data_IF_163290276893
#
_entry.id   IF_163290276893
#
_cell.length_a   1.000
_cell.length_b   1.000
_cell.length_c   1.000
_cell.angle_alpha   90.00
_cell.angle_beta   90.00
_cell.angle_gamma   90.00
#
_symmetry.space_group_name_H-M   'P 1'
#
loop_
_entity.id
_entity.type
_entity.pdbx_description
1 polymer ?
#
# COMPACT_ATOMS: atom_id res chain seq x y z
N UNK A 1 -39.39 -20.66 -1.12
CA UNK A 1 -40.58 -19.70 -1.51
C UNK A 1 -40.12 -18.24 -1.00
N UNK A 2 -40.07 -17.15 -1.83
CA UNK A 2 -40.00 -16.36 -1.35
C UNK A 2 -39.12 -15.32 -0.21
N UNK A 3 -38.08 -15.01 0.06
CA UNK A 3 -38.15 -13.35 -0.65
C UNK A 3 -38.25 -12.29 0.54
N UNK A 4 -37.84 -11.18 0.93
CA UNK A 4 -36.62 -10.44 0.60
C UNK A 4 -36.81 -9.24 1.53
N UNK A 5 -35.46 -8.20 1.55
CA UNK A 5 -35.06 -7.46 2.13
C UNK A 5 -35.84 -6.39 2.76
N UNK A 6 -35.25 -5.88 3.79
CA UNK A 6 -35.55 -4.52 4.15
C UNK A 6 -34.02 -3.91 4.39
N UNK A 7 -33.17 -4.03 4.42
CA UNK A 7 -31.60 -3.30 4.40
C UNK A 7 -31.46 -2.58 3.08
N UNK A 8 -32.19 -1.51 3.41
CA UNK A 8 -32.05 -0.49 1.97
C UNK A 8 -33.31 0.92 3.07
N UNK A 9 -32.44 1.96 3.91
CA UNK A 9 -33.05 2.67 4.91
C UNK A 9 -31.58 4.08 4.65
N UNK A 10 -30.77 4.02 4.03
CA UNK A 10 -29.63 4.99 4.52
C UNK A 10 -28.80 5.28 3.02
N UNK A 11 -29.98 5.08 2.10
CA UNK A 11 -29.18 6.20 0.65
C UNK A 11 -30.56 6.86 0.52
N UNK A 12 -30.75 7.91 0.07
CA UNK A 12 -31.37 8.92 -0.43
C UNK A 12 -32.42 9.37 0.61
N UNK A 13 -31.39 10.57 1.24
CA UNK A 13 -31.18 11.87 1.89
C UNK A 13 -30.34 12.73 0.89
N UNK A 14 -31.29 12.23 -0.71
CA UNK A 14 -30.15 13.68 -0.93
C UNK A 14 -31.21 14.45 -1.30
N UNK A 15 -31.42 15.31 -0.39
CA UNK A 15 -32.02 16.70 -0.11
C UNK A 15 -31.86 17.50 -1.75
N UNK A 16 -32.97 17.94 -2.59
CA UNK A 16 -33.07 18.25 -3.62
C UNK A 16 -32.58 19.66 -2.92
N UNK A 17 -31.59 19.96 -3.79
CA UNK A 17 -30.77 21.22 -3.14
C UNK A 17 -31.85 22.57 -4.24
N UNK A 18 -32.67 23.20 -3.30
CA UNK A 18 -33.35 24.08 -4.29
C UNK A 18 -31.57 24.95 -4.49
N UNK A 19 -31.00 24.81 -5.68
CA UNK A 19 -30.53 25.85 -6.01
C UNK A 19 -30.86 27.72 -6.21
N UNK A 20 -32.15 27.75 -5.11
CA UNK A 20 -32.39 29.19 -5.36
C UNK A 20 -32.51 29.51 -4.07
N UNK A 21 -32.25 28.96 -2.93
CA UNK A 21 -31.41 29.74 -1.83
C UNK A 21 -30.80 30.63 -2.11
N UNK A 22 -31.29 32.17 -1.58
CA UNK A 22 -30.04 32.98 -2.03
C UNK A 22 -28.58 32.82 -0.92
N UNK A 23 -28.12 33.13 -1.21
CA UNK A 23 -26.25 33.27 -0.60
C UNK A 23 -26.56 34.65 0.26
N UNK A 24 -26.02 34.16 1.50
CA UNK A 24 -25.97 35.37 2.40
C UNK A 24 -25.33 36.64 1.81
N UNK A 25 -25.32 37.94 2.55
CA UNK A 25 -24.98 38.86 1.66
C UNK A 25 -23.44 39.07 1.76
N UNK A 26 -22.35 39.57 0.77
CA UNK A 26 -21.07 38.93 0.91
C UNK A 26 -19.97 37.57 0.86
N UNK A 27 -20.85 36.26 0.75
CA UNK A 27 -20.24 35.52 0.49
C UNK A 27 -20.50 34.79 -1.04
N UNK A 28 -19.64 34.28 -1.21
CA UNK A 28 -19.50 33.75 -2.91
C UNK A 28 -19.31 31.80 -2.79
N UNK A 29 -19.96 31.59 -3.08
CA UNK A 29 -19.82 30.17 -3.31
C UNK A 29 -18.67 29.56 -4.58
N UNK A 30 -17.66 28.95 -4.15
CA UNK A 30 -17.01 28.34 -5.17
C UNK A 30 -17.32 26.75 -5.44
N UNK A 31 -16.72 26.20 -6.30
CA UNK A 31 -16.24 25.03 -6.51
C UNK A 31 -14.96 24.35 -7.33
N UNK A 32 -14.50 23.63 -6.42
CA UNK A 32 -13.41 22.87 -6.57
C UNK A 32 -13.44 21.78 -8.03
N UNK A 33 -12.08 21.87 -8.26
CA UNK A 33 -12.34 21.41 -9.92
C UNK A 33 -12.69 19.58 -9.74
N UNK A 34 -12.65 18.83 -8.02
CA UNK A 34 -13.17 17.51 -8.23
C UNK A 34 -14.46 17.65 -7.84
N UNK A 35 -15.54 18.87 -7.57
CA UNK A 35 -16.98 18.33 -7.97
C UNK A 35 -17.85 19.15 -6.19
N UNK A 36 -16.77 19.44 -5.47
CA UNK A 36 -16.97 19.81 -4.39
C UNK A 36 -16.73 21.02 -4.39
N UNK A 37 -18.38 21.90 -3.14
CA UNK A 37 -18.21 23.27 -2.90
C UNK A 37 -17.74 23.81 -1.98
N UNK A 38 -17.75 25.42 -1.41
CA UNK A 38 -17.47 25.72 -0.21
C UNK A 38 -17.79 26.92 -0.63
N UNK A 39 -17.48 27.18 0.66
CA UNK A 39 -17.72 29.28 0.70
C UNK A 39 -17.02 30.31 1.03
N UNK A 40 -17.05 31.53 0.83
CA UNK A 40 -16.19 32.15 1.11
C UNK A 40 -16.59 34.10 1.04
N UNK A 41 -16.61 34.48 2.23
CA UNK A 41 -16.33 36.07 2.14
C UNK A 41 -15.22 36.51 1.81
N UNK A 42 -14.32 36.66 1.66
CA UNK A 42 -12.95 36.95 1.09
C UNK A 42 -12.02 36.56 2.27
N UNK A 43 -12.14 36.74 3.85
CA UNK A 43 -11.54 36.58 4.67
C UNK A 43 -11.67 35.31 5.37
N UNK A 44 -13.23 34.90 5.43
CA UNK A 44 -13.56 33.09 6.34
C UNK A 44 -14.25 32.69 5.14
N UNK A 45 -13.49 31.19 5.16
CA UNK A 45 -13.57 30.24 4.29
C UNK A 45 -13.88 29.31 4.94
N UNK A 46 -15.36 28.48 4.61
CA UNK A 46 -16.13 27.93 5.06
C UNK A 46 -16.60 26.01 4.27
N UNK A 47 -16.17 25.36 4.49
CA UNK A 47 -16.86 23.43 4.20
C UNK A 47 -18.16 23.43 3.97
N UNK A 48 -18.62 24.08 5.14
CA UNK A 48 -20.32 23.57 5.48
C UNK A 48 -21.05 24.58 5.10
N UNK A 49 -22.31 24.18 4.80
CA UNK A 49 -23.36 24.77 3.86
C UNK A 49 -24.19 25.85 4.62
N UNK A 50 -23.48 27.22 4.48
CA UNK A 50 -23.60 28.04 4.32
C UNK A 50 -25.04 28.48 4.46
N UNK A 51 -26.21 28.23 3.57
CA UNK A 51 -27.42 28.57 3.44
C UNK A 51 -28.09 28.10 4.54
N UNK A 52 -27.61 27.07 5.16
CA UNK A 52 -28.05 27.13 6.23
C UNK A 52 -27.88 28.08 7.81
N UNK A 53 -29.06 29.00 7.89
CA UNK A 53 -28.61 30.24 8.97
C UNK A 53 -28.33 30.13 10.33
N UNK A 54 -28.38 28.73 11.09
CA UNK A 54 -28.00 27.84 12.02
C UNK A 54 -26.67 28.17 12.54
N UNK A 55 -25.88 27.41 10.94
CA UNK A 55 -24.72 27.47 10.85
C UNK A 55 -23.70 28.74 10.38
N UNK A 56 -24.10 29.66 9.81
CA UNK A 56 -24.47 31.10 9.69
C UNK A 56 -24.14 31.75 10.96
N UNK A 57 -25.01 31.81 11.80
CA UNK A 57 -25.07 32.51 12.84
C UNK A 57 -23.71 31.83 13.82
N UNK A 58 -23.48 30.90 13.87
CA UNK A 58 -22.01 30.64 14.91
C UNK A 58 -20.79 30.78 13.97
N UNK A 59 -20.79 30.60 12.47
CA UNK A 59 -19.44 31.20 11.97
C UNK A 59 -19.40 32.34 12.47
N UNK A 60 -20.64 33.83 12.04
CA UNK A 60 -20.17 35.13 12.19
C UNK A 60 -20.18 35.34 14.11
N UNK A 61 -20.78 34.69 14.97
CA UNK A 61 -19.95 34.47 16.04
C UNK A 61 -18.86 34.44 16.61
N UNK A 62 -18.41 33.46 15.90
CA UNK A 62 -16.43 33.11 16.20
C UNK A 62 -16.19 34.11 15.21
N UNK A 63 -16.58 34.62 14.39
CA UNK A 63 -15.85 35.58 13.56
C UNK A 63 -15.42 36.79 14.34
N UNK A 64 -16.64 37.28 15.28
CA UNK A 64 -16.63 38.78 15.88
C UNK A 64 -15.73 38.28 17.67
N UNK A 65 -15.07 36.94 17.96
CA UNK A 65 -14.53 36.37 18.91
C UNK A 65 -12.94 36.55 18.55
N UNK A 66 -12.48 36.16 17.37
CA UNK A 66 -11.59 36.01 16.75
C UNK A 66 -11.17 37.67 16.25
N UNK A 67 -11.52 38.43 16.14
CA UNK A 67 -11.66 39.85 15.90
C UNK A 67 -11.05 39.55 14.47
N UNK A 68 -11.34 39.10 13.33
CA UNK A 68 -10.88 39.63 12.01
C UNK A 68 -10.71 40.93 11.21
N UNK A 69 -11.76 41.83 11.97
CA UNK A 69 -11.27 43.24 11.17
C UNK A 69 -10.29 43.66 11.25
N UNK A 70 -9.49 43.34 12.09
CA UNK A 70 -8.22 44.35 12.15
C UNK A 70 -6.95 43.19 11.87
N UNK A 71 -7.51 42.54 10.81
CA UNK A 71 -6.32 41.61 10.05
C UNK A 71 -5.55 42.59 8.80
N UNK A 72 -4.59 42.07 8.47
CA UNK A 72 -3.92 42.22 7.30
C UNK A 72 -4.83 41.94 6.20
N UNK A 73 -4.77 42.41 4.85
CA UNK A 73 -5.54 42.24 3.68
C UNK A 73 -5.62 40.71 3.31
N UNK A 74 -4.19 40.22 3.94
CA UNK A 74 -3.89 38.33 2.63
C UNK A 74 -3.92 37.30 3.77
N UNK A 75 -4.79 37.83 4.85
CA UNK A 75 -4.93 36.81 5.97
C UNK A 75 -6.44 36.69 5.53
N UNK A 76 -6.54 34.79 6.19
CA UNK A 76 -8.04 34.38 5.87
C UNK A 76 -8.03 33.76 6.93
N UNK A 77 -9.15 33.09 7.38
CA UNK A 77 -9.54 31.84 8.43
C UNK A 77 -10.36 30.92 7.81
N UNK A 78 -9.73 29.68 7.89
CA UNK A 78 -10.87 28.47 7.23
C UNK A 78 -11.77 27.83 8.87
N UNK A 79 -12.61 28.15 8.90
CA UNK A 79 -13.76 27.77 10.32
C UNK A 79 -14.22 26.42 10.07
N UNK A 80 -13.89 25.45 10.99
CA UNK A 80 -15.02 24.14 11.03
C UNK A 80 -16.15 24.20 11.79
N UNK A 81 -17.09 24.55 11.59
CA UNK A 81 -18.15 23.81 13.17
C UNK A 81 -17.90 22.59 13.16
N UNK A 82 -17.65 22.33 14.25
CA UNK A 82 -18.17 21.11 15.18
C UNK A 82 -19.38 20.81 15.23
N UNK A 83 -19.79 18.87 15.93
CA UNK A 83 -20.83 18.88 16.57
C UNK A 83 -21.28 19.42 17.69
N UNK A 84 -20.32 20.74 18.09
CA UNK A 84 -20.28 21.25 19.78
C UNK A 84 -20.99 22.42 18.93
N UNK A 85 -21.22 22.52 18.02
CA UNK A 85 -21.45 24.22 17.46
C UNK A 85 -20.41 25.68 17.86
N UNK A 86 -19.48 25.05 18.06
CA UNK A 86 -18.26 25.75 18.32
C UNK A 86 -17.31 25.60 17.05
N UNK A 87 -16.35 26.99 16.62
CA UNK A 87 -15.55 26.72 14.98
C UNK A 87 -14.23 26.84 15.85
N UNK A 88 -14.11 27.74 16.62
CA UNK A 88 -12.56 27.95 17.48
C UNK A 88 -11.49 27.07 17.41
N UNK A 89 -11.97 25.86 18.07
CA UNK A 89 -11.19 24.80 17.98
C UNK A 89 -10.25 24.02 17.09
N UNK A 90 -11.09 24.45 15.79
CA UNK A 90 -10.59 23.38 14.33
C UNK A 90 -10.52 24.71 13.47
N UNK A 91 -9.97 26.24 13.62
CA UNK A 91 -9.38 27.16 12.71
C UNK A 91 -8.43 26.59 12.33
N UNK A 92 -8.56 27.14 11.45
CA UNK A 92 -6.84 27.42 10.49
C UNK A 92 -6.73 28.86 9.79
N UNK A 93 -5.71 29.13 10.14
CA UNK A 93 -5.19 30.75 10.14
C UNK A 93 -4.76 30.61 8.85
N UNK A 94 -4.54 31.10 7.32
CA UNK A 94 -3.64 31.13 6.33
C UNK A 94 -3.14 32.83 5.79
N UNK A 95 -1.95 33.09 5.70
CA UNK A 95 -1.58 34.09 5.30
C UNK A 95 -0.76 33.57 3.67
N UNK A 96 -1.61 34.14 3.27
CA UNK A 96 -0.86 33.97 1.81
C UNK A 96 0.02 34.77 1.29
N UNK A 97 0.61 35.70 1.53
CA UNK A 97 2.20 36.50 1.35
C UNK A 97 3.08 35.63 1.79
N UNK A 98 3.14 34.85 2.69
CA UNK A 98 3.87 33.77 3.33
C UNK A 98 4.55 32.65 2.91
N UNK A 99 2.50 32.24 2.29
CA UNK A 99 2.36 30.66 2.13
C UNK A 99 2.60 29.89 3.24
N UNK A 100 1.87 30.11 4.27
CA UNK A 100 2.13 29.54 5.99
C UNK A 100 0.54 29.03 6.63
N UNK A 101 0.27 28.24 6.99
CA UNK A 101 -1.18 28.30 7.66
C UNK A 101 -0.37 27.33 8.67
N UNK A 102 -1.57 27.91 9.64
CA UNK A 102 -0.97 27.64 11.46
C UNK A 102 -2.77 27.55 12.15
N UNK A 103 -2.59 26.41 13.14
CA UNK A 103 -4.22 26.53 14.00
C UNK A 103 -4.45 27.52 15.45
N UNK A 104 -2.83 28.68 15.12
CA UNK A 104 -3.29 29.77 16.20
C UNK A 104 -2.87 31.03 15.03
N UNK A 105 -3.69 31.80 15.46
CA UNK A 105 -3.26 33.34 14.83
C UNK A 105 -1.47 33.85 15.40
N UNK A 106 -1.48 33.73 16.06
CA UNK A 106 0.23 34.21 16.46
C UNK A 106 1.06 33.48 16.24
N UNK A 107 0.90 32.32 15.34
CA UNK A 107 1.74 31.23 14.63
C UNK A 107 1.52 31.42 13.03
N UNK A 108 0.85 31.87 12.43
CA UNK A 108 0.36 32.51 11.10
C UNK A 108 0.42 33.55 10.56
N UNK A 109 1.43 34.39 12.09
CA UNK A 109 1.49 35.76 11.35
C UNK A 109 2.64 36.39 10.78
N UNK A 110 3.16 37.35 10.20
CA UNK A 110 4.39 37.30 9.30
C UNK A 110 5.33 37.67 10.66
N UNK A 111 5.17 38.53 11.67
CA UNK A 111 6.40 37.92 12.96
C UNK A 111 6.64 36.75 12.61
N UNK A 112 5.63 35.91 13.06
CA UNK A 112 5.75 34.52 13.73
C UNK A 112 6.64 33.80 12.15
N UNK A 113 6.30 34.18 10.83
CA UNK A 113 7.42 33.84 9.80
C UNK A 113 8.89 34.19 10.27
N UNK A 114 9.10 35.47 10.86
CA UNK A 114 10.82 36.11 10.79
C UNK A 114 11.46 34.73 11.75
N UNK A 115 10.52 34.01 12.84
CA UNK A 115 11.60 33.70 13.80
C UNK A 115 11.61 32.31 13.62
N UNK A 116 10.83 31.76 12.54
CA UNK A 116 10.71 30.60 12.21
C UNK A 116 11.66 29.39 12.37
N UNK A 117 11.92 27.97 12.70
CA UNK A 117 12.57 27.48 12.04
C UNK A 117 12.53 27.19 10.79
N UNK A 118 13.70 26.64 10.13
CA UNK A 118 12.85 25.70 8.73
C UNK A 118 12.61 24.77 8.81
N UNK A 119 12.15 24.05 9.80
CA UNK A 119 11.54 22.63 9.69
C UNK A 119 10.19 23.13 10.04
N UNK A 120 10.07 23.61 11.57
CA UNK A 120 8.49 24.54 11.35
C UNK A 120 8.06 25.17 10.24
N UNK A 121 8.55 25.84 9.43
CA UNK A 121 8.38 26.65 8.10
C UNK A 121 7.76 25.65 7.35
N UNK A 122 8.32 24.48 6.78
CA UNK A 122 7.92 23.35 6.01
C UNK A 122 6.39 22.70 6.22
N UNK A 123 6.48 22.83 7.84
CA UNK A 123 5.75 22.28 8.28
C UNK A 123 4.01 23.07 8.14
N UNK A 124 4.07 24.12 8.14
CA UNK A 124 3.39 25.55 8.18
C UNK A 124 3.02 25.52 7.05
N UNK A 125 4.08 25.65 5.67
CA UNK A 125 3.71 25.53 4.09
C UNK A 125 3.14 24.07 3.93
N UNK A 126 3.28 23.17 4.31
CA UNK A 126 2.56 22.17 4.23
C UNK A 126 1.57 22.07 4.21
N UNK A 127 0.90 22.31 5.61
CA UNK A 127 -0.72 23.11 6.13
C UNK A 127 -1.28 24.11 4.92
N UNK A 128 -0.26 25.03 4.55
CA UNK A 128 -0.97 26.30 3.46
C UNK A 128 -1.81 25.44 2.18
N UNK A 129 -0.34 24.36 1.68
CA UNK A 129 -0.45 23.72 0.42
C UNK A 129 -1.54 23.02 0.80
N UNK A 130 -1.89 22.12 1.68
CA UNK A 130 -2.82 21.03 1.86
C UNK A 130 -4.20 22.05 2.04
N UNK A 131 -4.41 23.39 2.78
CA UNK A 131 -6.01 23.87 2.31
C UNK A 131 -5.69 24.06 0.95
N UNK A 132 -5.07 25.01 0.16
CA UNK A 132 -5.31 25.65 -1.32
C UNK A 132 -5.50 24.57 -2.22
N UNK A 133 -4.80 23.25 -1.62
CA UNK A 133 -5.08 22.40 -2.31
C UNK A 133 -6.90 21.90 -2.42
N UNK A 134 -7.21 22.02 -1.34
CA UNK A 134 -8.90 21.98 -1.11
C UNK A 134 -9.74 23.52 -1.10
N UNK A 135 -8.87 24.50 -1.75
CA UNK A 135 -9.69 26.06 -1.97
C UNK A 135 -8.95 26.17 -3.28
N UNK A 136 -9.07 26.11 -4.32
CA UNK A 136 -8.06 26.30 -5.07
C UNK A 136 -9.01 27.23 -6.46
N UNK A 137 -10.23 27.90 -5.94
CA UNK A 137 -10.91 28.51 -6.80
C UNK A 137 -11.39 30.01 -6.59
N UNK A 138 -10.52 30.32 -5.14
CA UNK A 138 -11.02 31.46 -4.80
C UNK A 138 -10.33 32.77 -4.79
N UNK A 139 -8.87 32.00 -4.06
CA UNK A 139 -7.94 32.58 -4.74
C UNK A 139 -6.52 32.69 -5.79
N UNK A 140 -5.88 33.60 -6.25
CA UNK A 140 -5.23 33.51 -7.24
C UNK A 140 -3.95 32.67 -7.02
N UNK A 141 -3.53 32.00 -7.90
CA UNK A 141 -1.64 31.47 -7.55
C UNK A 141 -0.89 32.16 -7.21
N UNK A 142 -0.01 31.58 -6.09
CA UNK A 142 1.00 32.87 -5.57
C UNK A 142 1.88 32.84 -6.22
N UNK A 143 2.62 33.69 -6.17
CA UNK A 143 3.64 34.50 -7.32
C UNK A 143 4.82 33.27 -6.75
N UNK A 144 5.28 32.67 -6.04
CA UNK A 144 6.01 32.02 -5.54
C UNK A 144 5.72 30.20 -6.06
N UNK A 145 4.62 29.58 -6.05
CA UNK A 145 4.50 28.79 -6.43
C UNK A 145 5.04 28.14 -7.05
N UNK A 146 5.08 28.71 -8.36
CA UNK A 146 5.44 28.15 -9.72
C UNK A 146 7.62 28.31 -9.47
N UNK A 147 7.80 28.82 -9.39
CA UNK A 147 9.30 28.89 -8.70
C UNK A 147 10.07 27.89 -8.11
N UNK A 148 9.21 27.95 -6.77
CA UNK A 148 9.22 26.93 -5.52
C UNK A 148 9.10 25.53 -6.42
N UNK A 149 8.52 25.07 -6.81
CA UNK A 149 8.06 23.66 -7.58
C UNK A 149 8.87 23.86 -8.73
N UNK A 150 9.08 24.45 -9.61
CA UNK A 150 10.22 24.16 -10.54
C UNK A 150 11.76 23.91 -9.74
N UNK A 151 12.45 24.80 -8.91
CA UNK A 151 13.70 24.63 -8.09
C UNK A 151 13.25 23.31 -7.04
N UNK A 152 12.65 22.87 -6.41
CA UNK A 152 12.59 21.61 -6.19
C UNK A 152 12.63 20.57 -7.00
N UNK A 153 11.66 20.52 -8.06
CA UNK A 153 11.93 19.62 -8.96
C UNK A 153 13.05 19.43 -9.96
N UNK A 154 13.71 20.86 -9.82
CA UNK A 154 15.00 20.96 -10.55
C UNK A 154 16.35 19.75 -9.49
N UNK A 155 15.83 20.30 -8.40
CA UNK A 155 16.97 19.70 -7.53
C UNK A 155 16.73 18.15 -7.33
N UNK A 156 15.12 17.47 -7.70
CA UNK A 156 14.91 16.06 -7.23
C UNK A 156 15.44 15.44 -8.88
N UNK A 157 15.79 16.19 -10.06
CA UNK A 157 15.68 15.87 -10.93
C UNK A 157 17.75 15.56 -11.16
N UNK A 158 18.35 16.79 -10.56
CA UNK A 158 19.62 16.31 -10.28
C UNK A 158 20.30 15.56 -9.67
N UNK A 159 19.44 15.17 -8.10
CA UNK A 159 19.39 14.47 -7.41
C UNK A 159 19.84 12.61 -7.70
N UNK A 160 18.61 12.89 -8.93
CA UNK A 160 18.49 11.18 -9.43
C UNK A 160 20.00 10.63 -10.31
N UNK A 161 20.97 12.25 -10.74
CA UNK A 161 21.65 11.94 -11.94
C UNK A 161 22.54 11.83 -11.00
N UNK A 162 23.06 12.73 -10.34
CA UNK A 162 23.93 12.18 -8.75
C UNK A 162 24.47 11.07 -8.17
N UNK A 163 23.03 10.98 -7.83
CA UNK A 163 22.95 9.61 -6.72
C UNK A 163 22.32 8.29 -7.16
N UNK A 164 21.91 8.58 -8.16
CA UNK A 164 21.36 7.39 -9.26
C UNK A 164 20.77 6.21 -8.49
N UNK A 165 20.98 4.96 -7.95
CA UNK A 165 19.93 3.88 -7.10
C UNK A 165 19.72 4.28 -6.03
N UNK A 166 20.86 5.25 -5.80
CA UNK A 166 20.96 5.46 -3.95
C UNK A 166 20.01 6.58 -3.90
N UNK A 167 19.25 7.54 -4.50
CA UNK A 167 18.37 8.54 -5.11
C UNK A 167 17.33 7.94 -3.69
N UNK A 168 17.51 9.09 -3.10
CA UNK A 168 15.55 9.09 -2.17
C UNK A 168 14.50 9.91 -2.49
N UNK A 169 14.80 10.67 -3.33
CA UNK A 169 13.78 11.84 -4.11
C UNK A 169 12.57 10.92 -3.91
N UNK A 170 11.53 11.87 -3.88
CA UNK A 170 10.04 11.60 -3.89
C UNK A 170 9.76 11.09 -5.60
N UNK A 171 10.05 11.55 -6.26
CA UNK A 171 9.81 11.74 -7.99
C UNK A 171 11.33 11.00 -8.77
N UNK A 172 10.96 10.12 -9.65
CA UNK A 172 11.95 10.01 -10.80
C UNK A 172 12.39 10.95 -11.65
N UNK A 173 12.95 10.71 -12.35
CA UNK A 173 14.17 11.13 -13.41
C UNK A 173 12.47 11.52 -14.66
N UNK A 174 12.28 10.56 -15.14
CA UNK A 174 11.20 11.16 -15.90
C UNK A 174 9.81 11.42 -15.24
N UNK A 175 9.38 11.23 -14.67
CA UNK A 175 8.45 12.24 -13.61
C UNK A 175 8.30 13.71 -13.52
N UNK A 176 10.07 14.03 -12.94
CA UNK A 176 10.87 14.79 -12.77
C UNK A 176 10.37 15.53 -14.00
N UNK A 177 10.89 15.39 -15.14
CA UNK A 177 10.36 15.85 -16.48
C UNK A 177 8.93 16.05 -17.26
N UNK A 178 8.30 15.55 -17.06
CA UNK A 178 6.75 15.07 -17.09
C UNK A 178 6.26 16.91 -16.28
N UNK A 179 6.72 16.56 -14.94
CA UNK A 179 5.91 17.47 -14.07
C UNK A 179 6.50 18.47 -14.31
N UNK A 180 7.81 19.05 -14.45
CA UNK A 180 8.21 20.27 -15.38
C UNK A 180 7.42 20.40 -16.74
N UNK A 181 7.45 19.84 -17.51
CA UNK A 181 6.74 19.79 -19.06
C UNK A 181 5.51 20.49 -18.53
N UNK A 182 4.56 20.27 -17.52
CA UNK A 182 3.33 20.34 -17.08
C UNK A 182 3.22 21.61 -16.24
N UNK A 183 4.36 21.94 -15.34
CA UNK A 183 4.40 23.46 -14.94
C UNK A 183 4.67 24.47 -16.14
N UNK A 184 5.53 24.44 -16.95
CA UNK A 184 6.21 25.21 -18.60
C UNK A 184 4.60 25.51 -18.87
N UNK A 185 3.57 24.20 -19.35
CA UNK A 185 2.41 24.44 -20.21
C UNK A 185 1.30 26.06 -19.37
N UNK A 186 1.38 25.51 -17.89
CA UNK A 186 0.57 26.46 -16.98
C UNK A 186 0.74 27.96 -16.72
N UNK A 187 2.23 28.02 -17.34
CA UNK A 187 2.67 29.55 -17.69
C UNK A 187 1.92 30.31 -18.80
N UNK A 188 1.45 29.60 -19.66
CA UNK A 188 0.47 30.33 -20.79
C UNK A 188 -1.00 30.87 -20.21
N UNK A 189 -0.66 32.11 -20.72
CA UNK A 189 -1.89 33.08 -20.72
C UNK A 189 -3.30 32.61 -19.94
N UNK A 190 -3.87 30.87 -20.78
CA UNK A 190 -4.99 31.06 -20.28
C UNK A 190 -5.37 30.24 -18.97
N UNK A 191 -3.94 29.92 -18.39
CA UNK A 191 -4.14 29.12 -17.08
C UNK A 191 -4.14 30.86 -15.95
N UNK A 192 -4.18 31.77 -16.12
CA UNK A 192 -4.06 32.22 -15.05
C UNK A 192 -5.07 32.61 -14.24
N UNK A 193 -6.07 31.97 -14.26
CA UNK A 193 -7.00 32.33 -13.66
C UNK A 193 -7.62 30.50 -13.15
N UNK A 194 -6.57 30.01 -13.76
CA UNK A 194 -7.02 28.54 -13.63
C UNK A 194 -7.19 27.74 -12.05
N UNK A 195 -8.74 27.24 -11.37
CA UNK A 195 -8.51 26.48 -10.36
C UNK A 195 -7.75 25.59 -10.39
N UNK A 196 -7.82 24.99 -12.03
CA UNK A 196 -6.90 23.20 -12.00
C UNK A 196 -5.49 23.83 -11.85
N UNK A 197 -4.72 24.62 -12.08
CA UNK A 197 -3.68 25.09 -12.27
C UNK A 197 -2.97 25.31 -10.37
N UNK A 198 -3.92 25.70 -10.02
CA UNK A 198 -3.56 26.00 -8.60
C UNK A 198 -3.65 25.10 -7.55
N UNK A 199 -4.90 23.96 -7.78
CA UNK A 199 -5.10 22.44 -7.33
C UNK A 199 -3.75 21.91 -7.11
N UNK A 200 -3.13 21.77 -8.50
CA UNK A 200 -1.82 21.27 -9.19
C UNK A 200 -0.90 21.52 -8.26
N UNK A 201 -0.40 22.82 -8.31
CA UNK A 201 0.30 22.90 -7.39
C UNK A 201 1.13 23.10 -6.06
N UNK A 202 -0.45 23.84 -5.59
CA UNK A 202 -0.91 23.18 -3.75
C UNK A 202 -0.57 21.84 -4.16
N UNK A 203 -1.26 20.53 -4.44
CA UNK A 203 -0.87 19.36 -4.40
C UNK A 203 0.69 19.21 -4.58
N UNK A 204 1.32 19.19 -5.67
CA UNK A 204 2.87 19.40 -5.63
C UNK A 204 3.79 19.80 -4.86
N UNK A 205 3.22 20.95 -4.46
CA UNK A 205 3.81 21.79 -3.26
C UNK A 205 3.94 20.81 -1.69
N UNK A 206 2.55 20.38 -1.86
CA UNK A 206 2.24 19.77 -0.34
C UNK A 206 3.21 18.55 -0.33
N UNK A 207 3.16 17.52 -1.55
CA UNK A 207 3.53 16.68 -1.63
C UNK A 207 5.45 16.78 -1.21
N UNK A 208 5.66 17.64 -1.60
CA UNK A 208 7.28 18.20 -1.73
C UNK A 208 7.61 18.51 -0.06
N UNK A 209 6.84 19.10 0.69
CA UNK A 209 6.99 19.65 1.70
C UNK A 209 6.65 18.13 3.28
N UNK A 210 5.62 17.04 2.44
CA UNK A 210 5.64 16.39 3.08
C UNK A 210 6.96 15.17 3.21
N UNK A 211 7.26 15.35 1.86
CA UNK A 211 8.91 14.37 1.45
C UNK A 211 9.90 15.15 2.46
N UNK A 212 10.26 16.09 2.41
CA UNK A 212 11.01 17.41 3.52
C UNK A 212 10.68 16.94 4.77
N UNK A 213 9.81 16.91 5.16
CA UNK A 213 9.20 16.67 6.57
C UNK A 213 10.19 15.19 6.90
N UNK A 214 9.36 14.10 5.79
CA UNK A 214 10.01 12.48 6.17
C UNK A 214 11.64 12.77 6.32
N UNK A 215 12.38 13.32 5.47
CA UNK A 215 14.09 13.48 5.74
C UNK A 215 14.52 14.15 6.23
N UNK A 216 13.79 15.07 8.05
CA UNK A 216 13.87 16.06 8.45
C UNK A 216 14.97 17.14 7.70
N UNK A 217 14.46 17.58 6.65
CA UNK A 217 14.72 18.91 6.04
C UNK A 217 15.02 20.24 7.08
N UNK A 218 16.22 20.71 7.29
CA UNK A 218 16.88 21.53 7.98
C UNK A 218 17.33 21.24 9.30
N UNK A 219 16.77 20.02 9.55
CA UNK A 219 16.99 19.55 11.14
C UNK A 219 18.32 18.82 11.43
N UNK A 220 18.92 18.19 10.50
CA UNK A 220 20.40 17.34 10.72
C UNK A 220 21.73 18.44 10.03
N UNK A 221 22.67 18.55 10.89
CA UNK A 221 23.58 19.26 10.11
C UNK A 221 24.28 17.87 9.56
N UNK A 222 25.07 18.99 8.28
CA UNK A 222 26.06 18.03 7.13
C UNK A 222 26.41 16.70 7.46
N UNK A 223 27.07 16.73 8.46
CA UNK A 223 27.81 15.52 9.16
C UNK A 223 27.02 14.35 9.69
N UNK A 224 25.62 15.06 10.01
CA UNK A 224 24.88 13.91 10.37
C UNK A 224 23.72 13.49 9.91
N UNK A 225 23.64 14.09 8.44
CA UNK A 225 22.69 13.80 7.17
C UNK A 225 23.64 12.71 6.92
N UNK A 226 25.19 13.35 6.35
CA UNK A 226 25.55 12.08 5.67
C UNK A 226 25.95 10.32 6.11
N UNK A 227 25.48 10.68 8.01
CA UNK A 227 25.36 9.15 8.48
C UNK A 227 24.51 8.45 8.30
N UNK A 228 23.31 9.12 8.62
CA UNK A 228 22.09 8.92 8.18
C UNK A 228 21.83 8.48 6.75
N UNK A 229 22.41 8.69 5.74
CA UNK A 229 22.05 8.62 4.25
C UNK A 229 22.91 6.94 4.37
N UNK A 230 23.96 7.03 4.78
CA UNK A 230 24.82 5.91 4.81
C UNK A 230 24.41 4.76 5.37
N UNK A 231 23.62 5.08 6.61
CA UNK A 231 22.78 4.44 7.24
C UNK A 231 21.51 3.99 7.17
N UNK A 232 20.81 4.15 6.08
CA UNK A 232 19.68 3.92 4.77
C UNK A 232 20.46 3.41 3.89
N UNK A 233 21.53 3.12 3.77
CA UNK A 233 22.14 2.49 2.40
C UNK A 233 22.65 1.40 3.08
N UNK A 234 23.44 0.92 4.36
CA UNK A 234 23.96 -0.01 5.03
C UNK A 234 23.29 -1.13 5.61
N UNK A 235 23.41 -2.35 5.25
CA UNK A 235 22.27 -3.66 5.35
C UNK A 235 21.61 -2.74 6.86
N UNK A 236 20.61 -3.06 7.42
CA UNK A 236 20.16 -3.46 8.67
C UNK A 236 20.43 -4.46 9.13
N UNK A 237 21.27 -4.10 10.02
CA UNK A 237 21.98 -4.89 11.32
C UNK A 237 20.65 -5.77 11.87
N UNK A 238 21.06 -7.07 11.24
CA UNK A 238 19.57 -8.02 11.34
C UNK A 238 19.72 -8.02 13.17
N UNK A 239 18.49 -7.37 13.81
CA UNK A 239 17.82 -7.24 15.06
C UNK A 239 17.87 -8.61 15.41
N UNK A 240 18.38 -9.15 16.27
CA UNK A 240 18.10 -10.70 16.84
C UNK A 240 16.99 -10.32 17.22
N UNK A 241 15.67 -11.01 17.35
CA UNK A 241 14.34 -10.16 17.72
C UNK A 241 14.77 -11.51 19.07
N UNK A 242 14.54 -10.47 20.16
CA UNK A 242 14.21 -11.52 21.26
C UNK A 242 12.77 -12.03 21.87
N UNK A 243 12.38 -13.39 21.70
CA UNK A 243 11.89 -14.18 21.76
C UNK A 243 11.96 -15.71 21.74
N UNK A 244 11.68 -16.57 22.40
CA UNK A 244 12.01 -18.03 23.04
C UNK A 244 11.46 -18.67 22.03
N UNK A 245 10.45 -18.33 20.85
CA UNK A 245 9.89 -19.48 20.21
C UNK A 245 11.44 -19.57 18.44
N UNK A 246 12.25 -18.87 18.58
CA UNK A 246 13.53 -19.05 17.50
C UNK A 246 13.91 -20.19 17.59
N UNK A 247 14.29 -20.90 18.67
CA UNK A 247 15.08 -22.28 18.28
C UNK A 247 14.32 -23.37 17.43
N UNK A 248 12.86 -23.40 17.28
CA UNK A 248 12.22 -24.43 16.49
C UNK A 248 12.25 -24.12 15.37
N UNK A 249 11.51 -22.58 15.22
CA UNK A 249 11.92 -22.37 13.89
C UNK A 249 13.13 -21.88 12.75
N UNK A 250 14.02 -21.87 13.86
CA UNK A 250 15.25 -21.76 13.19
C UNK A 250 15.86 -23.39 12.78
N UNK A 251 15.09 -24.58 13.57
CA UNK A 251 15.79 -25.92 13.68
C UNK A 251 14.78 -26.38 12.26
N UNK A 252 13.70 -26.09 12.33
CA UNK A 252 12.99 -26.84 10.95
C UNK A 252 13.80 -26.03 9.70
N UNK A 253 14.34 -24.56 9.53
CA UNK A 253 14.59 -23.82 8.90
C UNK A 253 15.96 -24.42 8.26
N UNK A 254 16.95 -24.82 9.45
CA UNK A 254 18.19 -25.63 8.80
C UNK A 254 17.89 -26.73 8.24
N UNK A 255 17.26 -27.85 9.50
CA UNK A 255 17.83 -29.21 9.16
C UNK A 255 16.56 -29.84 7.96
N UNK A 256 14.71 -29.23 7.84
CA UNK A 256 14.09 -29.53 6.87
C UNK A 256 14.14 -28.55 5.55
N UNK A 257 14.61 -27.11 5.75
CA UNK A 257 14.49 -26.76 4.31
C UNK A 257 15.81 -26.20 3.85
N UNK A 258 16.50 -27.19 4.51
CA UNK A 258 18.77 -26.95 4.10
C UNK A 258 19.09 -25.41 4.15
N UNK A 259 18.02 -24.47 4.76
CA UNK A 259 18.65 -22.92 5.04
C UNK A 259 18.36 -22.44 3.44
N UNK A 260 17.51 -22.94 2.77
CA UNK A 260 16.91 -21.95 1.30
C UNK A 260 15.74 -20.93 2.51
N UNK A 261 14.97 -20.96 3.07
CA UNK A 261 14.35 -20.12 3.32
C UNK A 261 15.19 -18.42 3.55
N UNK A 262 16.12 -18.65 3.90
CA UNK A 262 16.38 -17.51 4.51
C UNK A 262 17.37 -16.56 2.83
N UNK A 263 17.69 -17.43 2.05
CA UNK A 263 17.38 -16.86 0.68
C UNK A 263 16.77 -16.36 -0.09
N UNK A 264 15.06 -16.74 0.35
CA UNK A 264 13.55 -16.24 0.21
C UNK A 264 13.56 -15.23 0.84
N UNK A 265 13.72 -15.17 2.02
CA UNK A 265 13.77 -14.19 3.11
C UNK A 265 14.50 -13.15 2.72
N UNK A 266 15.62 -12.48 2.24
CA UNK A 266 16.69 -11.65 2.01
C UNK A 266 15.92 -11.35 0.72
N UNK A 267 15.53 -11.94 -0.27
CA UNK A 267 14.88 -11.22 -1.53
C UNK A 267 13.63 -10.93 -1.20
N UNK A 268 12.73 -10.83 -0.46
CA UNK A 268 11.33 -10.50 -0.48
C UNK A 268 12.21 -9.13 0.35
N UNK A 269 12.70 -9.19 1.51
CA UNK A 269 13.45 -8.20 1.85
C UNK A 269 14.22 -7.05 0.80
N UNK A 270 14.52 -7.18 0.37
CA UNK A 270 15.14 -6.11 -0.79
C UNK A 270 13.92 -5.71 -2.08
N UNK A 271 13.22 -6.97 -1.98
CA UNK A 271 12.38 -5.95 -2.84
C UNK A 271 10.97 -4.84 -2.60
N UNK A 272 11.14 -5.72 -1.17
CA UNK A 272 10.06 -4.19 -0.23
C UNK A 272 11.06 -3.09 0.15
N UNK A 273 12.29 -3.12 0.32
CA UNK A 273 13.54 -1.51 0.93
C UNK A 273 12.84 -0.65 0.12
N UNK A 274 11.86 0.40 1.17
CA UNK A 274 11.13 1.53 0.49
C UNK A 274 12.70 2.74 0.07
N UNK A 275 13.06 2.74 -0.87
CA UNK A 275 14.64 3.77 -0.60
C UNK A 275 13.74 5.31 -1.16
N UNK A 276 12.12 5.66 -0.95
CA UNK A 276 11.89 6.68 -1.26
C UNK A 276 10.84 7.26 -2.62
N UNK A 277 11.51 6.03 -3.24
CA UNK A 277 10.30 5.53 -4.57
C UNK A 277 9.45 4.68 -4.47
N UNK A 278 8.12 4.96 -4.41
CA UNK A 278 7.16 4.17 -4.67
C UNK A 278 7.38 3.33 -5.84
N UNK A 279 7.22 4.36 -7.29
CA UNK A 279 7.21 3.59 -8.39
C UNK A 279 8.72 2.61 -8.47
N UNK A 280 9.84 2.50 -7.65
CA UNK A 280 10.87 2.12 -7.44
C UNK A 280 11.16 0.47 -7.25
N UNK A 281 10.21 0.80 -5.76
CA UNK A 281 9.73 -0.42 -4.61
C UNK A 281 8.80 -1.82 -5.72
N UNK A 282 7.46 -0.76 -6.56
CA UNK A 282 6.81 -1.43 -7.43
C UNK A 282 7.96 -2.27 -8.89
N UNK A 283 8.78 -1.43 -9.24
CA UNK A 283 9.70 -2.07 -10.40
C UNK A 283 10.33 -3.04 -9.66
N UNK A 284 11.07 -3.09 -9.01
CA UNK A 284 11.75 -3.75 -7.71
C UNK A 284 10.57 -4.77 -7.49
N UNK A 285 9.85 -5.22 -7.04
CA UNK A 285 8.54 -5.82 -7.00
C UNK A 285 8.22 -6.83 -8.17
N UNK A 286 7.96 -5.93 -9.32
CA UNK A 286 7.33 -6.55 -10.36
C UNK A 286 8.66 -7.73 -11.21
N UNK A 287 9.77 -7.08 -10.96
CA UNK A 287 10.87 -7.90 -11.12
C UNK A 287 11.17 -9.05 -10.41
N UNK A 288 10.75 -9.17 -9.09
CA UNK A 288 10.90 -10.26 -8.20
C UNK A 288 9.85 -11.03 -8.26
N UNK A 289 8.89 -10.77 -8.51
CA UNK A 289 7.57 -11.77 -8.72
C UNK A 289 7.67 -12.30 -10.00
N UNK A 290 7.85 -12.10 -10.94
CA UNK A 290 8.75 -12.40 -12.54
C UNK A 290 9.86 -13.58 -12.42
N UNK A 291 10.71 -12.92 -11.73
CA UNK A 291 11.62 -14.25 -11.07
C UNK A 291 11.21 -15.55 -10.68
N UNK A 292 10.35 -15.37 -9.48
CA UNK A 292 9.93 -16.39 -9.00
C UNK A 292 9.38 -17.38 -9.69
N UNK A 293 8.19 -16.63 -10.62
CA UNK A 293 7.22 -17.32 -11.33
C UNK A 293 8.35 -18.39 -12.15
N UNK A 294 9.49 -17.68 -12.86
CA UNK A 294 10.30 -18.79 -13.61
C UNK A 294 11.13 -19.73 -12.63
N UNK A 295 11.14 -19.27 -11.74
CA UNK A 295 11.75 -20.10 -10.83
C UNK A 295 11.39 -21.16 -10.48
N UNK A 296 10.05 -21.03 -10.34
CA UNK A 296 8.80 -22.66 -10.04
C UNK A 296 8.42 -22.81 -11.08
N UNK A 297 8.28 -22.03 -12.31
CA UNK A 297 8.28 -22.66 -13.60
C UNK A 297 9.29 -24.04 -13.95
N UNK A 298 10.90 -23.39 -13.79
CA UNK A 298 12.21 -24.64 -13.87
C UNK A 298 11.49 -25.51 -12.72
N UNK A 299 11.48 -25.40 -11.59
CA UNK A 299 11.22 -26.43 -10.40
C UNK A 299 10.11 -27.65 -10.78
N UNK A 300 8.79 -26.63 -11.36
CA UNK A 300 8.03 -27.86 -11.70
C UNK A 300 8.11 -29.01 -13.18
N UNK A 301 9.02 -28.45 -14.13
CA UNK A 301 9.51 -29.05 -14.97
C UNK A 301 10.29 -30.33 -14.85
N UNK A 302 11.57 -29.94 -13.42
CA UNK A 302 12.25 -30.88 -12.87
C UNK A 302 11.25 -31.84 -12.18
N UNK A 303 10.30 -31.71 -11.74
CA UNK A 303 9.98 -32.40 -10.45
C UNK A 303 9.08 -33.37 -12.01
N UNK A 304 8.34 -32.79 -13.01
CA UNK A 304 7.55 -34.05 -13.68
C UNK A 304 8.19 -34.83 -14.33
N UNK A 305 9.56 -34.43 -14.50
CA UNK A 305 10.76 -35.15 -14.98
C UNK A 305 10.89 -36.47 -14.16
N UNK A 306 11.09 -35.82 -12.42
CA UNK A 306 11.41 -37.34 -11.66
C UNK A 306 10.38 -38.13 -11.33
N UNK A 307 9.00 -37.58 -11.67
CA UNK A 307 7.70 -38.09 -11.23
C UNK A 307 7.84 -39.48 -12.19
N UNK A 308 7.82 -38.69 -13.67
CA UNK A 308 7.66 -39.96 -14.92
C UNK A 308 9.09 -40.57 -13.99
N UNK A 309 10.19 -40.43 -14.26
CA UNK A 309 11.21 -41.60 -13.80
C UNK A 309 10.78 -42.44 -12.51
N UNK A 310 10.00 -42.06 -11.55
CA UNK A 310 9.71 -42.51 -10.72
C UNK A 310 8.56 -43.76 -10.37
N UNK A 311 7.85 -43.06 -11.63
CA UNK A 311 6.33 -43.95 -12.11
C UNK A 311 7.26 -45.12 -12.41
N UNK A 312 8.56 -44.76 -14.03
CA UNK A 312 9.27 -46.01 -14.75
C UNK A 312 9.68 -47.06 -13.70
N UNK A 313 10.25 -46.42 -12.55
CA UNK A 313 10.59 -47.66 -11.27
C UNK A 313 10.12 -48.15 -10.47
N UNK A 314 8.64 -47.73 -10.92
CA UNK A 314 7.77 -48.57 -9.64
C UNK A 314 7.13 -49.88 -10.64
N UNK A 315 7.15 -49.17 -11.68
CA UNK A 315 6.58 -50.33 -13.10
C UNK A 315 7.46 -51.86 -13.17
N UNK A 316 8.95 -51.75 -12.67
CA UNK A 316 9.53 -52.66 -12.59
C UNK A 316 9.28 -53.57 -11.90
N UNK A 317 9.05 -55.02 -12.20
CA UNK A 317 8.67 -55.94 -11.21
C UNK A 317 10.24 -56.70 -10.13
N UNK A 318 10.11 -57.30 -9.27
CA UNK A 318 10.57 -57.82 -8.34
C UNK A 318 11.69 -56.80 -7.71
N UNK A 319 11.26 -55.74 -7.43
CA UNK A 319 11.99 -54.43 -6.86
C UNK A 319 12.35 -54.36 -5.00
N UNK A 320 13.34 -54.19 -4.62
CA UNK A 320 13.14 -54.86 -3.15
C UNK A 320 12.11 -53.35 -2.25
N UNK A 321 11.51 -54.07 -1.26
CA UNK A 321 10.56 -53.12 -0.29
C UNK A 321 10.80 -51.25 -0.07
N UNK A 322 12.30 -51.84 -0.10
CA UNK A 322 13.01 -50.66 0.30
C UNK A 322 12.79 -49.47 -0.65
N UNK A 323 13.45 -50.29 -2.09
CA UNK A 323 13.28 -49.17 -3.07
C UNK A 323 11.69 -49.00 -3.35
N UNK A 324 10.54 -49.92 -3.38
CA UNK A 324 9.23 -49.61 -3.58
C UNK A 324 8.78 -48.06 -2.27
N UNK A 325 8.89 -48.05 -1.57
CA UNK A 325 8.73 -47.46 -0.30
C UNK A 325 9.39 -45.67 -0.65
N UNK A 326 10.64 -46.20 -0.84
CA UNK A 326 11.43 -45.02 -1.29
C UNK A 326 10.48 -44.07 -2.69
N UNK A 327 10.73 -44.86 -3.79
CA UNK A 327 9.84 -44.34 -4.74
C UNK A 327 8.58 -43.61 -4.79
N UNK A 328 7.42 -44.70 -3.97
CA UNK A 328 6.34 -43.93 -3.29
C UNK A 328 6.54 -42.65 -2.79
N UNK A 329 7.16 -42.54 -1.66
CA UNK A 329 7.56 -41.03 -1.02
C UNK A 329 8.42 -40.08 -2.14
N UNK A 330 9.13 -40.31 -2.95
CA UNK A 330 9.50 -39.52 -3.84
C UNK A 330 8.55 -39.17 -4.47
N UNK A 331 7.45 -40.00 -5.50
CA UNK A 331 6.30 -39.80 -6.16
C UNK A 331 5.77 -38.59 -5.25
N UNK A 332 5.38 -38.98 -3.87
CA UNK A 332 4.34 -38.11 -3.25
C UNK A 332 5.13 -37.00 -3.36
N UNK A 333 6.11 -36.42 -3.17
CA UNK A 333 7.23 -35.37 -2.84
C UNK A 333 6.97 -34.97 -4.45
N UNK A 334 7.27 -35.24 -4.95
CA UNK A 334 7.37 -34.48 -6.63
C UNK A 334 5.65 -34.25 -7.13
N UNK A 335 4.89 -35.27 -6.83
CA UNK A 335 3.45 -34.39 -7.02
C UNK A 335 3.05 -33.13 -5.72
N UNK A 336 3.43 -33.22 -5.00
CA UNK A 336 3.40 -32.17 -3.77
C UNK A 336 4.21 -31.22 -4.13
N UNK A 337 5.40 -31.16 -4.45
CA UNK A 337 5.97 -30.10 -5.34
C UNK A 337 5.45 -29.43 -6.39
N UNK A 338 4.77 -30.38 -7.32
CA UNK A 338 3.86 -29.91 -8.77
C UNK A 338 2.58 -28.97 -8.19
N UNK A 339 2.02 -29.58 -7.28
CA UNK A 339 0.80 -28.77 -6.48
C UNK A 339 0.48 -27.30 -6.22
N UNK A 340 2.20 -27.58 -4.88
CA UNK A 340 2.36 -26.17 -4.07
C UNK A 340 2.71 -25.11 -5.26
N UNK A 341 3.78 -25.89 -6.43
CA UNK A 341 4.36 -24.85 -7.53
C UNK A 341 3.52 -24.42 -8.13
N UNK A 342 2.42 -24.86 -8.92
CA UNK A 342 1.22 -24.99 -10.18
C UNK A 342 0.06 -23.14 -8.70
N UNK A 343 0.08 -23.50 -7.81
CA UNK A 343 -0.44 -22.66 -7.06
C UNK A 343 0.28 -21.50 -6.76
N UNK A 344 1.45 -21.64 -6.61
CA UNK A 344 1.93 -20.49 -6.51
C UNK A 344 1.80 -19.58 -7.66
N UNK A 345 2.61 -20.41 -8.96
CA UNK A 345 2.33 -19.39 -9.83
C UNK A 345 1.48 -18.92 -10.40
N UNK A 346 -0.13 -19.54 -10.11
CA UNK A 346 -1.10 -19.29 -10.22
C UNK A 346 -1.52 -17.90 -9.71
N UNK A 347 -1.33 -18.26 -8.44
CA UNK A 347 -1.59 -16.94 -7.40
C UNK A 347 -0.88 -15.70 -7.54
N UNK A 348 0.98 -16.07 -7.81
CA UNK A 348 1.37 -14.99 -7.72
C UNK A 348 1.41 -14.29 -9.34
N UNK A 349 1.05 -14.63 -10.47
CA UNK A 349 0.20 -14.28 -11.90
C UNK A 349 -0.62 -13.21 -11.72
N UNK A 350 -1.92 -13.81 -10.89
CA UNK A 350 -3.13 -13.34 -10.06
C UNK A 350 -2.79 -11.86 -9.96
N UNK A 351 -1.78 -11.50 -9.03
CA UNK A 351 -1.57 -10.25 -8.27
C UNK A 351 0.00 -9.93 -8.27
N UNK A 352 -0.28 -9.63 -10.11
CA UNK A 352 1.00 -8.74 -10.49
C UNK A 352 1.42 -7.23 -10.18
N UNK A 353 -0.19 -7.07 -9.91
CA UNK A 353 -0.34 -5.13 -10.01
C UNK A 353 0.26 -4.49 -8.23
N UNK A 354 0.62 -3.71 -8.52
CA UNK A 354 1.50 -2.45 -7.55
C UNK A 354 0.43 -2.84 -5.95
N UNK A 355 -0.47 -2.36 -6.69
CA UNK A 355 -1.73 -2.44 -5.37
C UNK A 355 -2.01 -3.23 -3.93
N UNK A 356 -1.24 -4.62 -4.56
CA UNK A 356 -1.73 -5.49 -3.76
C UNK A 356 0.14 -5.87 -3.23
N UNK A 357 1.03 -5.47 -3.45
CA UNK A 357 2.17 -5.51 -2.84
C UNK A 357 2.50 -4.72 -0.95
N UNK A 358 1.59 -3.58 -1.30
CA UNK A 358 0.98 -2.83 -0.19
C UNK A 358 0.64 -3.96 1.12
N UNK A 359 -0.60 -4.46 0.88
CA UNK A 359 -1.46 -5.32 1.49
C UNK A 359 -1.10 -6.76 1.47
N UNK A 360 0.10 -7.38 0.56
CA UNK A 360 0.54 -8.31 0.87
C UNK A 360 1.79 -8.12 1.42
N UNK A 361 2.67 -6.69 1.97
CA UNK A 361 3.64 -6.63 2.78
C UNK A 361 3.02 -6.51 4.27
N UNK A 362 1.96 -5.41 4.25
CA UNK A 362 0.76 -5.40 5.91
C UNK A 362 0.96 -6.71 6.26
N UNK A 363 -0.09 -7.92 5.55
CA UNK A 363 -0.08 -9.16 6.00
C UNK A 363 0.84 -10.16 6.48
N UNK A 364 2.13 -9.76 5.47
CA UNK A 364 3.18 -10.37 6.43
C UNK A 364 3.78 -10.01 7.39
N UNK A 365 3.60 -9.02 7.79
CA UNK A 365 4.12 -8.63 9.00
C UNK A 365 3.15 -8.38 10.41
N UNK A 366 2.42 -8.56 10.01
CA UNK A 366 1.03 -8.75 10.89
C UNK A 366 0.94 -10.10 11.20
N UNK A 367 0.98 -11.37 10.35
CA UNK A 367 0.57 -12.84 10.93
C UNK A 367 1.31 -13.35 11.74
N UNK A 368 0.77 -14.24 12.56
CA UNK A 368 1.62 -15.28 13.59
C UNK A 368 2.77 -15.47 13.92
N UNK A 369 3.26 -16.84 12.29
CA UNK A 369 4.39 -16.62 11.92
C UNK A 369 5.57 -16.06 11.16
N UNK A 370 4.87 -14.23 11.43
CA UNK A 370 5.60 -13.54 10.76
C UNK A 370 6.49 -13.43 8.92
N UNK A 371 7.50 -12.78 8.77
CA UNK A 371 8.47 -12.61 7.87
C UNK A 371 9.01 -13.81 7.58
N UNK A 372 8.83 -15.04 8.21
CA UNK A 372 9.56 -16.84 8.74
C UNK A 372 8.81 -17.69 7.85
N UNK A 373 7.32 -17.31 7.89
CA UNK A 373 6.79 -18.52 7.98
C UNK A 373 6.21 -18.19 6.18
N UNK A 374 6.57 -16.98 5.95
CA UNK A 374 5.99 -16.45 4.43
C UNK A 374 7.31 -16.78 3.15
N UNK A 375 8.62 -16.77 3.76
CA UNK A 375 9.69 -16.93 3.50
C UNK A 375 9.62 -18.93 2.88
N UNK A 376 9.18 -19.40 4.84
CA UNK A 376 8.86 -21.28 3.96
C UNK A 376 8.30 -21.89 3.64
N UNK A 377 6.88 -20.89 3.09
CA UNK A 377 5.86 -21.19 1.85
C UNK A 377 6.41 -20.55 0.42
N UNK A 378 7.40 -19.86 0.72
CA UNK A 378 7.97 -19.25 -0.83
C UNK A 378 8.99 -20.38 -1.13
N UNK A 379 10.15 -20.76 -0.14
CA UNK A 379 10.73 -22.17 -0.16
C UNK A 379 10.45 -23.67 -0.49
N UNK A 380 8.71 -23.82 -0.67
CA UNK A 380 8.57 -24.97 -0.27
C UNK A 380 8.85 -25.75 -1.31
N UNK A 381 8.35 -25.55 -2.80
CA UNK A 381 8.70 -26.02 -4.14
C UNK A 381 9.89 -26.71 -3.94
N UNK A 382 11.02 -26.08 -4.17
CA UNK A 382 12.37 -26.64 -4.49
C UNK A 382 12.66 -27.72 -2.99
N UNK A 383 12.15 -27.03 -1.49
CA UNK A 383 12.86 -28.10 -0.80
C UNK A 383 11.78 -29.40 -0.87
N UNK A 384 10.76 -29.43 -1.27
CA UNK A 384 10.20 -30.70 -1.77
C UNK A 384 10.45 -31.66 -2.71
N UNK A 385 11.28 -31.21 -3.77
CA UNK A 385 12.43 -31.02 -5.01
C UNK A 385 13.41 -32.13 -4.49
N UNK A 386 14.32 -31.47 -3.59
CA UNK A 386 15.55 -31.61 -2.74
C UNK A 386 15.01 -32.82 -2.27
N UNK A 387 14.47 -32.30 -1.78
CA UNK A 387 14.12 -34.37 -0.53
C UNK A 387 13.48 -35.16 -1.84
N UNK A 388 13.03 -35.06 -2.97
CA UNK A 388 12.88 -36.31 -4.17
C UNK A 388 14.21 -36.61 -4.04
N UNK A 389 15.39 -35.76 -4.96
CA UNK A 389 16.64 -35.95 -5.03
C UNK A 389 17.71 -36.23 -3.85
N UNK A 390 17.43 -36.14 -2.94
CA UNK A 390 17.66 -36.55 -1.62
C UNK A 390 17.62 -38.07 -1.00
N UNK A 391 16.85 -38.58 -1.62
CA UNK A 391 16.72 -40.15 -1.65
C UNK A 391 17.57 -41.09 -1.21
N UNK A 392 18.56 -40.83 -0.90
CA UNK A 392 19.51 -42.01 0.22
C UNK A 392 19.94 -41.20 1.44
N UNK A 393 19.03 -41.35 2.62
CA UNK A 393 19.77 -42.07 3.47
C UNK A 393 18.20 -42.56 4.72
N UNK A 394 18.24 -43.77 5.14
CA UNK A 394 17.16 -44.13 6.05
C UNK A 394 16.13 -44.25 6.42
N UNK A 395 15.14 -45.32 6.18
CA UNK A 395 13.96 -45.24 5.93
C UNK A 395 12.90 -44.76 7.76
N UNK A 396 13.56 -44.63 8.46
CA UNK A 396 13.38 -44.14 9.64
C UNK A 396 13.10 -43.01 9.86
N UNK A 397 13.71 -41.78 9.04
CA UNK A 397 13.87 -40.48 8.68
C UNK A 397 12.80 -40.27 7.62
N UNK A 398 12.11 -41.31 7.01
CA UNK A 398 11.61 -41.07 5.68
C UNK A 398 9.98 -41.12 6.68
N UNK A 399 9.24 -41.55 7.17
CA UNK A 399 8.09 -41.73 8.14
C UNK A 399 7.98 -40.58 8.90
N UNK A 400 8.99 -40.13 9.50
CA UNK A 400 9.35 -38.73 9.97
C UNK A 400 9.18 -37.22 9.05
N UNK A 401 9.98 -37.45 7.64
CA UNK A 401 9.90 -36.75 6.83
C UNK A 401 8.63 -36.92 6.51
N UNK A 402 7.84 -37.83 6.11
CA UNK A 402 6.33 -37.71 5.53
C UNK A 402 5.15 -37.25 5.92
N UNK A 403 5.22 -37.25 7.63
CA UNK A 403 4.00 -36.85 8.57
C UNK A 403 4.88 -35.59 8.54
N UNK A 404 6.13 -35.12 8.34
CA UNK A 404 6.15 -33.79 8.59
C UNK A 404 6.32 -32.76 7.09
N UNK A 405 6.14 -33.43 6.16
CA UNK A 405 6.11 -32.96 4.33
C UNK A 405 4.69 -32.94 4.41
N UNK A 406 3.61 -34.01 4.86
CA UNK A 406 2.33 -33.91 4.98
C UNK A 406 1.36 -32.88 5.78
N UNK A 407 2.41 -32.66 7.29
CA UNK A 407 1.90 -31.39 8.27
C UNK A 407 2.47 -30.36 7.62
N UNK A 408 3.44 -29.80 6.77
CA UNK A 408 4.06 -28.91 6.16
C UNK A 408 2.91 -28.46 5.25
N UNK A 409 2.95 -29.13 4.34
CA UNK A 409 1.81 -29.34 2.86
C UNK A 409 0.36 -29.21 3.53
N UNK A 410 -0.05 -29.51 4.50
CA UNK A 410 -1.65 -29.43 5.26
C UNK A 410 -1.69 -27.83 5.69
N UNK A 411 -0.35 -27.63 6.37
CA UNK A 411 -0.36 -26.40 7.27
C UNK A 411 -0.13 -25.17 5.66
N UNK A 412 0.64 -25.32 5.04
CA UNK A 412 1.19 -24.63 4.41
C UNK A 412 -0.34 -24.55 3.65
N UNK A 413 -1.23 -25.35 3.13
CA UNK A 413 -2.74 -25.02 2.44
C UNK A 413 -3.75 -24.33 3.39
N UNK A 414 -3.83 -24.86 4.74
CA UNK A 414 -4.16 -24.16 5.54
C UNK A 414 -3.69 -22.41 5.42
N UNK A 415 -2.85 -22.12 5.88
CA UNK A 415 -1.97 -20.95 6.24
C UNK A 415 -2.63 -19.89 4.83
N UNK A 416 -1.95 -20.40 3.79
CA UNK A 416 -2.38 -19.84 2.58
C UNK A 416 -3.75 -19.54 2.16
N UNK A 417 -4.86 -20.69 2.40
CA UNK A 417 -6.05 -20.40 2.43
C UNK A 417 -6.62 -19.59 3.45
N UNK A 418 -5.99 -19.10 5.10
CA UNK A 418 -6.31 -18.40 5.71
C UNK A 418 -5.91 -17.37 5.99
N UNK A 419 -4.67 -16.90 5.30
CA UNK A 419 -3.83 -15.63 5.11
C UNK A 419 -4.91 -14.86 3.49
N UNK A 420 -4.87 -15.62 2.82
CA UNK A 420 -5.95 -14.95 1.43
C UNK A 420 -7.05 -14.77 1.39
N UNK A 421 -8.10 -15.74 2.64
CA UNK A 421 -9.33 -15.52 2.72
C UNK A 421 -10.08 -13.85 3.31
N UNK A 422 -8.75 -13.28 3.57
CA UNK A 422 -9.23 -12.04 4.22
C UNK A 422 -9.66 -10.92 2.60
N UNK A 423 -8.93 -11.42 1.59
CA UNK A 423 -8.47 -10.04 0.61
C UNK A 423 -9.73 -10.32 -0.67
N UNK A 424 -10.69 -11.16 -0.81
CA UNK A 424 -11.18 -11.33 -2.20
C UNK A 424 -12.41 -12.59 -1.59
N UNK A 425 -13.43 -11.63 -1.98
CA UNK A 425 -15.05 -12.17 -1.88
C UNK A 425 -15.13 -13.49 -2.72
N UNK A 426 -14.48 -13.58 -3.99
CA UNK A 426 -14.61 -14.84 -5.05
C UNK A 426 -13.49 -15.06 -5.50
N UNK A 427 -13.02 -16.22 -4.77
CA UNK A 427 -12.20 -17.63 -5.47
C UNK A 427 -12.87 -19.16 -5.51
N UNK A 428 -12.52 -19.12 -6.88
CA UNK A 428 -12.23 -20.67 -7.59
C UNK A 428 -12.76 -21.60 -6.33
N UNK A 429 -12.25 -21.48 -5.21
CA UNK A 429 -12.63 -22.95 -4.45
C UNK A 429 -14.22 -23.10 -4.35
N UNK A 430 -15.28 -21.88 -3.97
CA UNK A 430 -15.96 -21.76 -3.73
C UNK A 430 -16.68 -22.85 -5.16
N UNK A 431 -16.48 -22.25 -6.70
CA UNK A 431 -16.93 -22.95 -8.28
C UNK A 431 -16.66 -24.34 -7.50
N UNK A 432 -14.70 -24.92 -7.38
CA UNK A 432 -14.85 -25.76 -7.14
C UNK A 432 -15.18 -27.34 -5.93
N UNK A 433 -15.54 -26.04 -5.10
CA UNK A 433 -16.16 -26.84 -3.92
C UNK A 433 -17.72 -27.72 -4.50
N UNK A 434 -18.64 -26.54 -5.19
CA UNK A 434 -19.54 -26.54 -5.76
C UNK A 434 -19.97 -28.02 -6.84
N UNK A 435 -18.25 -28.10 -7.34
CA UNK A 435 -18.44 -28.84 -8.25
C UNK A 435 -18.04 -30.57 -8.13
N UNK A 436 -17.19 -30.34 -6.77
CA UNK A 436 -17.03 -31.84 -6.45
C UNK A 436 -18.32 -32.26 -5.62
N UNK A 437 -19.21 -30.85 -4.86
CA UNK A 437 -20.52 -31.35 -4.08
C UNK A 437 -21.27 -31.70 -5.19
N UNK A 438 -20.90 -31.47 -6.46
CA UNK A 438 -22.11 -32.06 -7.30
C UNK A 438 -21.94 -33.61 -7.74
N UNK A 439 -20.27 -33.36 -8.20
CA UNK A 439 -20.19 -34.96 -8.26
C UNK A 439 -20.59 -36.03 -7.47
N UNK A 440 -20.22 -36.03 -6.13
CA UNK A 440 -20.64 -36.79 -4.88
C UNK A 440 -22.30 -36.84 -4.82
N UNK A 441 -22.85 -36.12 -5.23
CA UNK A 441 -24.42 -36.22 -5.44
C UNK A 441 -25.36 -37.27 -6.40
N UNK A 442 -24.47 -37.26 -7.60
CA UNK A 442 -24.88 -38.34 -8.74
C UNK A 442 -24.71 -39.47 -8.26
N UNK A 443 -23.72 -39.58 -7.55
CA UNK A 443 -23.12 -40.82 -6.73
C UNK A 443 -23.97 -42.11 -6.11
N UNK A 444 -25.32 -41.38 -5.47
CA UNK A 444 -26.08 -42.28 -4.53
C UNK A 444 -27.54 -42.14 -5.10
N UNK A 445 -27.59 -41.42 -6.10
CA UNK A 445 -28.93 -41.78 -6.60
C UNK A 445 -29.37 -43.31 -7.90
N UNK A 446 -28.50 -44.07 -7.78
CA UNK A 446 -28.20 -44.96 -9.03
C UNK A 446 -28.22 -46.42 -8.53
N UNK A 447 -28.82 -46.56 -7.80
CA UNK A 447 -29.34 -48.43 -6.88
C UNK A 447 -30.41 -48.34 -5.86
N UNK A 448 -31.96 -48.66 -6.17
CA UNK A 448 -32.74 -49.71 -5.93
C UNK A 448 -33.88 -48.94 -6.80
N UNK A 449 -34.30 -50.20 -6.82
CA UNK A 449 -35.64 -50.42 -7.68
C UNK A 449 -35.50 -50.58 -9.14
N UNK A 450 -35.72 -52.04 -9.69
CA UNK A 450 -36.88 -53.31 -9.48
C UNK A 450 -36.32 -54.17 -9.22
N UNK A 451 -36.82 -55.54 -8.31
CA UNK A 451 -37.31 -56.80 -8.23
C UNK A 451 -38.33 -56.57 -7.46
N UNK A 452 -39.67 -57.28 -7.69
CA UNK A 452 -40.13 -58.22 -7.13
C UNK A 452 -41.79 -57.26 -6.94
N UNK A 453 -42.66 -57.26 -8.08
CA UNK A 453 -43.84 -58.24 -7.79
C UNK A 453 -43.99 -58.45 -9.14
#
# INVERSE_FOLDING_TARGET
MMRSNTLTDSVDEYKDLDSSSLLPDGWQMFVHPQGSIYFSDGRIVVDQDIRNPGLLSVVLHSALDIGINDWEEDLEVQMHVGNSGDCTNFALYINHTHCIAAHKYENADSHAFSVMDPATLNRRRRLYWNYLWAHSAHIPCPVRAVPDACDALAWFYADNLISGAQCVVPFSKDECEELLRRIKEFESPCYDKSPAKVAFLAWLLREICSFRDAEMYGQLPRKELGQRLRNKFTRPKVALPAATALPFVHLIMNVVFFGIPYSYMRLVKQSFEYRGRLAGMQANWEKYIGRLVREYSDFLLISTVLLSATVGLLSVPNISRFVELAALVSAFSSLGSIIVGVFAIWQHQAKYRAIDSFTYMRNVQHNMLGFHGHAMLLSLPPVLLVHDTAGRVVVGVILVIFLSILGTVIAALYTLTRIWSYGHSDSWFTRFRRLLGRSFSSWRCGSKRSCIA
#
